data_IF_018153587628
#
_entry.id   IF_018153587628
#
_cell.length_a   1.000
_cell.length_b   1.000
_cell.length_c   1.000
_cell.angle_alpha   90.00
_cell.angle_beta   90.00
_cell.angle_gamma   90.00
#
_symmetry.space_group_name_H-M   'P 1'
#
loop_
_entity.id
_entity.type
_entity.pdbx_description
1 polymer ?
#
# COMPACT_ATOMS: atom_id res chain seq x y z
N UNK A 1 -26.40 5.04 17.61
CA UNK A 1 -25.88 5.85 16.34
C UNK A 1 -24.53 5.01 15.86
N UNK A 2 -24.39 4.51 14.81
CA UNK A 2 -22.92 3.96 14.76
C UNK A 2 -22.00 5.53 14.38
N UNK A 3 -20.46 4.34 13.76
CA UNK A 3 -19.58 5.49 14.05
C UNK A 3 -19.51 6.39 13.00
N UNK A 4 -20.44 5.64 11.65
CA UNK A 4 -20.39 6.45 10.20
C UNK A 4 -21.69 7.59 10.27
N UNK A 5 -22.47 7.39 11.47
CA UNK A 5 -23.29 8.50 11.52
C UNK A 5 -23.08 9.67 13.00
N UNK A 6 -21.98 9.47 13.63
CA UNK A 6 -21.47 9.96 14.46
C UNK A 6 -20.77 10.85 13.75
N UNK A 7 -19.53 10.56 12.82
CA UNK A 7 -18.81 11.15 11.82
C UNK A 7 -19.44 12.27 11.55
N UNK A 8 -20.52 12.21 10.47
CA UNK A 8 -21.35 13.30 9.83
C UNK A 8 -21.97 14.22 10.39
N UNK A 9 -22.80 13.73 11.61
CA UNK A 9 -23.02 14.93 12.51
C UNK A 9 -21.73 15.50 12.61
N UNK A 10 -20.79 15.80 13.17
CA UNK A 10 -19.26 16.07 13.35
C UNK A 10 -18.95 16.93 12.33
N UNK A 11 -19.14 16.69 11.25
CA UNK A 11 -18.80 16.93 10.09
C UNK A 11 -19.87 18.04 9.60
N UNK A 12 -21.11 18.17 9.57
CA UNK A 12 -22.34 19.14 9.22
C UNK A 12 -22.33 20.05 10.35
N UNK A 13 -22.35 19.85 11.39
CA UNK A 13 -22.06 21.08 12.77
C UNK A 13 -20.59 21.87 12.25
N UNK A 14 -19.54 20.99 11.91
CA UNK A 14 -18.03 21.97 11.83
C UNK A 14 -18.19 22.62 10.80
N UNK A 15 -18.51 22.14 9.42
CA UNK A 15 -18.71 23.08 7.78
C UNK A 15 -20.09 24.13 7.79
N UNK A 16 -20.87 23.71 9.54
CA UNK A 16 -21.99 25.15 9.42
C UNK A 16 -21.45 26.46 10.35
N UNK A 17 -20.43 25.75 11.09
CA UNK A 17 -19.77 26.54 11.95
C UNK A 17 -18.90 27.21 10.88
N UNK A 18 -18.29 27.01 10.12
CA UNK A 18 -17.37 27.69 9.37
C UNK A 18 -17.42 28.14 8.18
N UNK A 19 -18.84 28.38 7.52
CA UNK A 19 -19.84 29.01 6.79
C UNK A 19 -19.85 30.06 7.57
N UNK A 20 -20.56 30.03 8.68
CA UNK A 20 -21.21 30.71 9.81
C UNK A 20 -20.66 31.68 9.92
N UNK A 21 -18.86 31.45 10.47
CA UNK A 21 -17.87 32.57 10.60
C UNK A 21 -17.89 33.65 9.63
N UNK A 22 -17.37 33.03 8.53
CA UNK A 22 -17.31 33.76 6.90
C UNK A 22 -18.16 34.26 7.05
N UNK A 23 -19.85 34.13 7.37
CA UNK A 23 -20.39 35.23 6.97
C UNK A 23 -20.35 36.39 7.99
N UNK A 24 -19.78 36.12 9.35
CA UNK A 24 -19.92 37.24 10.59
C UNK A 24 -18.62 37.71 10.15
N UNK A 25 -17.54 37.59 9.93
CA UNK A 25 -16.22 37.98 9.50
C UNK A 25 -16.34 38.48 8.08
N UNK A 26 -17.23 38.71 7.27
CA UNK A 26 -17.68 39.66 5.58
C UNK A 26 -17.19 41.10 5.84
N UNK A 27 -17.72 41.98 7.15
CA UNK A 27 -17.36 43.39 7.04
C UNK A 27 -16.21 43.73 7.71
N UNK A 28 -14.99 42.54 7.96
CA UNK A 28 -14.03 43.27 8.39
C UNK A 28 -12.81 42.36 7.63
N UNK A 29 -12.41 43.50 7.00
CA UNK A 29 -11.16 43.62 5.64
C UNK A 29 -9.72 42.77 5.56
N UNK A 30 -9.86 41.73 6.47
CA UNK A 30 -8.41 40.89 7.04
C UNK A 30 -8.69 39.27 6.16
N UNK A 31 -8.37 39.93 4.34
CA UNK A 31 -7.97 38.50 3.37
C UNK A 31 -7.62 38.15 3.94
N UNK A 32 -6.26 37.90 5.03
CA UNK A 32 -5.37 36.85 5.50
C UNK A 32 -6.25 35.84 6.43
N UNK A 33 -7.28 36.16 7.40
CA UNK A 33 -8.02 35.64 8.13
C UNK A 33 -9.00 34.55 6.96
N UNK A 34 -9.83 35.22 6.01
CA UNK A 34 -10.40 34.70 4.87
C UNK A 34 -9.81 33.38 4.13
N UNK A 35 -8.63 33.72 3.60
CA UNK A 35 -7.20 32.16 3.21
C UNK A 35 -7.33 31.72 4.25
N UNK A 36 -6.87 31.67 5.52
CA UNK A 36 -6.74 30.49 6.55
C UNK A 36 -8.03 30.07 6.79
N UNK A 37 -9.03 30.79 6.79
CA UNK A 37 -10.07 29.76 7.11
C UNK A 37 -10.38 28.56 5.54
N UNK A 38 -10.20 29.16 4.34
CA UNK A 38 -10.54 28.43 3.11
C UNK A 38 -9.68 27.51 3.37
N UNK A 39 -8.02 27.68 3.82
CA UNK A 39 -7.17 26.76 3.67
C UNK A 39 -7.67 25.34 4.83
N UNK A 40 -8.31 25.62 6.06
CA UNK A 40 -8.43 25.26 6.81
C UNK A 40 -9.85 24.21 6.57
N UNK A 41 -10.46 24.38 5.83
CA UNK A 41 -11.93 24.11 5.04
C UNK A 41 -11.49 23.56 4.05
N UNK A 42 -10.67 23.18 3.21
CA UNK A 42 -10.04 22.19 2.18
C UNK A 42 -9.36 21.14 2.85
N UNK A 43 -8.41 21.28 3.89
CA UNK A 43 -7.55 20.34 4.80
C UNK A 43 -8.71 19.45 5.51
N UNK A 44 -9.56 19.83 5.64
CA UNK A 44 -10.76 19.34 6.66
C UNK A 44 -11.47 18.02 5.41
N UNK A 45 -11.78 18.99 4.17
CA UNK A 45 -12.17 18.48 3.12
C UNK A 45 -11.78 17.53 2.83
N UNK A 46 -10.16 17.42 2.50
CA UNK A 46 -9.20 16.17 2.41
C UNK A 46 -9.42 15.50 3.26
N UNK A 47 -9.29 15.90 4.06
CA UNK A 47 -9.32 14.66 5.74
C UNK A 47 -10.40 13.54 5.61
N UNK A 48 -11.47 14.60 5.62
CA UNK A 48 -12.97 13.84 5.47
C UNK A 48 -12.72 12.53 3.67
N UNK A 49 -12.42 13.23 2.87
CA UNK A 49 -12.55 12.72 1.29
C UNK A 49 -11.84 11.40 1.81
N UNK A 50 -10.59 11.59 2.09
CA UNK A 50 -9.06 10.54 2.58
C UNK A 50 -9.74 9.22 2.86
N UNK A 51 -10.32 9.78 4.76
CA UNK A 51 -11.50 8.97 5.68
C UNK A 51 -12.11 8.60 5.07
N UNK A 52 -13.18 8.96 3.71
CA UNK A 52 -14.27 8.52 3.18
C UNK A 52 -13.78 7.07 2.11
N UNK A 53 -12.47 7.76 1.57
CA UNK A 53 -11.82 6.80 0.76
C UNK A 53 -11.34 5.35 1.31
N UNK A 54 -10.73 5.60 2.33
CA UNK A 54 -10.56 4.78 3.55
C UNK A 54 -11.36 3.81 3.64
N UNK A 55 -12.67 3.93 4.11
CA UNK A 55 -13.21 3.07 5.00
C UNK A 55 -14.58 2.97 3.71
N UNK A 56 -14.45 3.36 2.28
CA UNK A 56 -15.28 2.99 1.16
C UNK A 56 -14.54 2.13 0.44
N UNK A 57 -13.29 1.72 0.33
CA UNK A 57 -12.89 0.81 -0.05
C UNK A 57 -12.76 0.03 1.17
N UNK A 58 -13.22 -0.04 1.99
CA UNK A 58 -13.84 -1.45 3.17
C UNK A 58 -15.19 -1.73 2.48
N UNK A 59 -14.93 -2.20 1.23
CA UNK A 59 -16.15 -3.27 1.04
C UNK A 59 -16.51 -3.77 2.10
N UNK A 60 -17.65 -3.41 2.36
CA UNK A 60 -18.91 -4.53 3.82
C UNK A 60 -18.71 -5.65 2.74
N UNK A 61 -17.42 -6.73 2.99
CA UNK A 61 -17.59 -7.95 2.96
C UNK A 61 -18.44 -8.63 3.97
N UNK A 62 -19.67 -8.93 3.51
CA UNK A 62 -20.59 -10.06 4.41
C UNK A 62 -19.69 -10.86 4.80
N UNK A 63 -18.91 -10.77 5.85
CA UNK A 63 -18.26 -12.02 6.63
C UNK A 63 -18.87 -13.59 6.47
N UNK A 64 -20.07 -13.47 6.29
CA UNK A 64 -21.20 -14.56 6.21
C UNK A 64 -21.54 -15.44 5.20
N UNK A 65 -21.15 -14.91 3.95
CA UNK A 65 -21.71 -15.72 2.45
C UNK A 65 -20.26 -16.79 1.87
N UNK A 66 -19.17 -16.82 2.67
CA UNK A 66 -18.86 -17.87 2.36
C UNK A 66 -18.82 -19.18 3.48
N UNK A 67 -19.00 -20.76 3.01
CA UNK A 67 -19.05 -21.33 2.99
C UNK A 67 -18.23 -22.05 4.07
N UNK A 68 -18.85 -22.19 5.74
CA UNK A 68 -17.44 -21.84 6.81
C UNK A 68 -17.09 -23.50 7.02
N UNK A 69 -17.23 -24.61 6.25
CA UNK A 69 -16.94 -26.01 6.08
C UNK A 69 -15.95 -26.53 6.03
N UNK A 70 -14.72 -25.79 5.45
CA UNK A 70 -12.96 -26.16 5.36
C UNK A 70 -12.55 -24.72 5.76
N UNK A 71 -12.73 -23.27 6.60
CA UNK A 71 -12.16 -22.68 6.52
C UNK A 71 -11.13 -22.82 7.93
N UNK A 72 -9.58 -22.13 7.34
CA UNK A 72 -8.39 -22.26 8.72
C UNK A 72 -8.63 -21.16 9.56
N UNK A 73 -8.44 -21.49 10.44
CA UNK A 73 -8.68 -20.46 11.97
C UNK A 73 -7.77 -19.53 11.14
N UNK A 74 -8.45 -18.30 11.90
CA UNK A 74 -7.91 -16.88 11.27
C UNK A 74 -6.59 -16.87 12.13
N UNK A 75 -5.96 -17.00 13.20
CA UNK A 75 -5.05 -17.29 13.83
C UNK A 75 -3.53 -18.31 13.13
N UNK A 76 -4.01 -19.29 12.47
CA UNK A 76 -3.37 -20.27 11.32
C UNK A 76 -2.74 -19.02 9.95
N UNK A 77 -3.96 -18.15 9.72
CA UNK A 77 -3.66 -17.39 8.16
C UNK A 77 -3.14 -16.18 8.91
N UNK A 78 -2.82 -15.61 10.10
CA UNK A 78 -2.19 -14.34 10.21
C UNK A 78 -0.47 -15.13 10.70
N UNK A 79 0.18 -15.95 10.97
CA UNK A 79 1.29 -17.12 11.23
C UNK A 79 1.65 -17.03 10.04
N UNK A 80 0.74 -17.68 9.11
CA UNK A 80 1.28 -17.73 7.62
C UNK A 80 1.48 -16.99 6.89
N UNK A 81 0.76 -15.41 7.20
CA UNK A 81 1.13 -14.41 6.32
C UNK A 81 2.55 -13.79 6.64
N UNK A 82 2.77 -13.29 7.78
CA UNK A 82 4.10 -12.87 8.90
C UNK A 82 5.26 -13.88 7.98
N UNK A 83 5.10 -15.22 7.86
CA UNK A 83 5.89 -16.31 7.45
C UNK A 83 6.47 -15.83 5.84
N UNK A 84 5.14 -15.86 5.09
CA UNK A 84 5.11 -15.60 3.80
C UNK A 84 5.99 -13.79 3.79
N UNK A 85 5.51 -12.85 4.49
CA UNK A 85 6.32 -11.53 3.93
C UNK A 85 7.41 -11.78 4.09
N UNK A 86 8.12 -12.67 5.54
CA UNK A 86 9.41 -12.48 5.22
C UNK A 86 10.21 -13.57 4.69
N UNK A 87 9.40 -14.08 3.42
CA UNK A 87 10.26 -14.98 2.66
C UNK A 87 10.16 -13.99 1.26
N UNK A 88 9.28 -12.97 1.48
CA UNK A 88 8.99 -12.00 0.70
C UNK A 88 10.02 -11.02 0.62
N UNK A 89 10.03 -10.25 1.60
CA UNK A 89 11.04 -9.61 2.17
C UNK A 89 12.32 -9.79 1.80
N UNK A 90 13.05 -11.42 2.06
CA UNK A 90 14.33 -11.47 1.74
C UNK A 90 14.00 -11.52 0.48
N UNK A 91 13.32 -12.24 -0.41
CA UNK A 91 13.71 -12.53 -1.84
C UNK A 91 13.53 -11.03 -2.84
N UNK A 92 13.21 -9.47 -1.74
CA UNK A 92 13.05 -8.42 -2.04
C UNK A 92 14.87 -7.72 -2.49
N UNK A 93 15.15 -8.38 -0.94
CA UNK A 93 16.56 -8.45 -0.78
C UNK A 93 17.34 -8.79 -1.84
N UNK A 94 17.02 -10.08 -1.51
CA UNK A 94 18.27 -10.50 -2.55
C UNK A 94 18.31 -10.63 -4.30
N UNK A 95 16.83 -9.84 -4.69
CA UNK A 95 17.08 -8.99 -5.83
C UNK A 95 17.99 -8.00 -5.88
N UNK A 96 17.67 -7.26 -5.05
CA UNK A 96 18.49 -5.49 -4.94
C UNK A 96 19.77 -6.21 -4.66
N UNK A 97 20.43 -6.78 -4.44
CA UNK A 97 21.52 -7.46 -4.18
C UNK A 97 22.41 -8.24 -5.37
N UNK A 98 21.42 -8.74 -6.09
CA UNK A 98 21.65 -9.19 -7.41
C UNK A 98 21.54 -7.71 -8.61
N UNK A 99 20.64 -7.06 -8.03
CA UNK A 99 20.99 -5.69 -9.27
C UNK A 99 22.60 -4.94 -8.88
N UNK A 100 22.59 -5.06 -7.93
CA UNK A 100 23.88 -4.50 -7.20
C UNK A 100 25.39 -4.54 -7.39
N UNK A 101 25.26 -6.14 -6.54
CA UNK A 101 26.26 -6.91 -6.89
C UNK A 101 26.64 -7.46 -8.41
N UNK A 102 25.80 -8.05 -8.84
CA UNK A 102 25.96 -8.89 -10.08
C UNK A 102 25.89 -7.85 -11.55
N UNK A 103 24.81 -6.67 -11.42
CA UNK A 103 24.93 -5.69 -12.30
C UNK A 103 25.59 -4.50 -12.55
N UNK A 104 26.40 -4.21 -11.21
CA UNK A 104 26.58 -3.16 -11.06
C UNK A 104 25.81 -2.02 -11.17
N UNK A 105 24.60 -1.86 -11.03
CA UNK A 105 23.58 -0.97 -10.44
C UNK A 105 23.24 -0.46 -9.00
N UNK A 106 23.39 0.64 -8.97
CA UNK A 106 22.81 1.56 -7.68
C UNK A 106 21.57 0.90 -7.16
N UNK A 107 21.63 0.62 -6.11
CA UNK A 107 19.94 0.41 -5.44
C UNK A 107 19.66 2.10 -5.61
N UNK A 108 18.29 2.20 -5.56
CA UNK A 108 17.39 2.86 -5.94
C UNK A 108 17.33 4.48 -4.43
N UNK A 109 17.67 4.99 -4.41
CA UNK A 109 17.76 6.07 -3.14
C UNK A 109 15.88 6.55 -2.70
N UNK A 110 15.35 6.65 -4.14
CA UNK A 110 13.47 7.19 -4.71
C UNK A 110 12.92 5.83 -5.30
N UNK A 111 11.66 6.01 -5.71
CA UNK A 111 11.52 5.20 -6.70
C UNK A 111 11.54 5.93 -8.21
N UNK A 112 11.49 7.05 -8.02
CA UNK A 112 11.78 8.50 -9.28
C UNK A 112 13.27 7.67 -9.97
N UNK A 113 14.39 7.84 -8.85
CA UNK A 113 15.36 6.93 -9.28
C UNK A 113 15.29 5.81 -10.09
N UNK A 114 15.21 5.05 -9.67
CA UNK A 114 14.20 3.82 -9.88
C UNK A 114 13.90 3.94 -11.74
N UNK A 115 13.17 4.70 -12.30
CA UNK A 115 12.35 4.95 -12.98
C UNK A 115 13.51 5.47 -13.93
N UNK A 116 14.71 6.18 -14.02
CA UNK A 116 15.23 6.82 -14.62
C UNK A 116 16.82 5.79 -14.99
N UNK A 117 16.99 5.01 -13.97
CA UNK A 117 17.96 3.63 -14.26
C UNK A 117 17.75 3.36 -14.55
N UNK A 118 16.48 2.34 -14.92
CA UNK A 118 15.79 1.13 -15.45
C UNK A 118 15.68 1.65 -17.11
N UNK A 119 15.63 3.00 -16.96
CA UNK A 119 15.51 3.34 -18.95
C UNK A 119 17.03 3.79 -19.13
N UNK A 120 17.74 4.01 -18.42
CA UNK A 120 18.86 4.07 -19.10
C UNK A 120 19.93 2.90 -18.75
N UNK A 121 19.33 2.01 -17.82
CA UNK A 121 20.60 0.45 -17.94
C UNK A 121 19.08 -0.40 -18.62
N UNK A 122 18.55 0.02 -20.01
CA UNK A 122 17.71 -1.06 -20.53
C UNK A 122 18.18 -2.00 -20.44
N UNK A 123 19.20 -1.53 -21.71
CA UNK A 123 20.08 -2.88 -22.76
C UNK A 123 20.82 -3.32 -21.43
N UNK A 124 21.44 -3.38 -20.64
CA UNK A 124 22.30 -4.10 -19.70
C UNK A 124 21.64 -5.14 -19.02
N UNK A 125 20.24 -4.72 -18.45
CA UNK A 125 19.22 -5.51 -18.17
C UNK A 125 18.85 -6.51 -18.94
N UNK A 126 18.73 -6.15 -20.06
CA UNK A 126 17.63 -7.02 -21.22
C UNK A 126 19.31 -8.56 -21.32
N UNK A 127 20.25 -7.76 -21.75
CA UNK A 127 20.69 -8.62 -22.47
C UNK A 127 21.66 -9.63 -20.65
N UNK A 128 20.94 -9.58 -19.93
CA UNK A 128 21.48 -10.25 -19.06
C UNK A 128 20.78 -11.84 -18.80
N UNK A 129 22.39 -12.52 -19.19
CA UNK A 129 22.06 -13.97 -19.14
C UNK A 129 21.54 -14.59 -18.45
N UNK A 130 22.05 -14.63 -16.64
CA UNK A 130 21.79 -15.34 -15.63
C UNK A 130 20.44 -15.17 -15.04
N UNK A 131 19.70 -14.30 -14.86
CA UNK A 131 18.52 -14.05 -14.55
C UNK A 131 17.39 -13.20 -15.68
N UNK A 132 16.31 -13.71 -15.51
CA UNK A 132 14.96 -13.15 -16.07
C UNK A 132 14.82 -11.71 -14.95
N UNK A 133 14.70 -10.57 -15.81
CA UNK A 133 14.79 -9.63 -15.36
C UNK A 133 13.57 -8.31 -16.20
N UNK A 134 13.07 -8.37 -15.49
CA UNK A 134 11.51 -7.48 -15.69
C UNK A 134 11.10 -6.18 -15.68
N UNK A 135 12.26 -5.06 -15.48
CA UNK A 135 11.95 -3.75 -15.06
C UNK A 135 10.15 -3.06 -15.47
N UNK A 136 9.50 -3.02 -14.64
CA UNK A 136 8.47 -1.90 -14.92
C UNK A 136 7.96 -0.82 -13.63
N UNK A 137 7.22 -0.12 -13.98
CA UNK A 137 6.61 1.41 -12.48
C UNK A 137 7.05 1.72 -12.09
N UNK A 138 7.63 1.52 -10.97
CA UNK A 138 8.39 1.42 -9.77
C UNK A 138 8.93 0.54 -9.27
N UNK A 139 9.63 -0.66 -10.05
CA UNK A 139 9.84 -1.59 -9.62
C UNK A 139 10.17 -2.63 -10.71
N UNK A 140 10.23 -4.40 -10.10
CA UNK A 140 10.59 -5.05 -10.96
C UNK A 140 9.84 -6.42 -10.79
N UNK A 141 10.08 -7.18 -11.66
CA UNK A 141 9.94 -8.79 -11.45
C UNK A 141 11.23 -9.33 -11.97
N UNK A 142 11.78 -10.27 -11.40
CA UNK A 142 12.86 -11.05 -11.06
C UNK A 142 12.87 -12.78 -11.08
N UNK A 143 13.42 -13.55 -12.19
CA UNK A 143 13.30 -14.91 -11.76
C UNK A 143 14.73 -15.32 -12.22
N UNK A 144 14.94 -15.95 -10.96
CA UNK A 144 16.21 -16.79 -10.65
C UNK A 144 15.53 -18.17 -10.36
N UNK A 145 16.87 -18.93 -10.59
CA UNK A 145 16.82 -20.51 -10.58
C UNK A 145 16.11 -20.89 -9.11
N UNK A 146 15.96 -19.94 -8.38
CA UNK A 146 16.01 -20.47 -6.33
C UNK A 146 14.43 -19.39 -6.85
N UNK A 147 13.97 -18.16 -6.55
CA UNK A 147 12.76 -17.57 -6.77
C UNK A 147 12.64 -17.16 -7.68
N UNK A 148 11.00 -16.70 -7.65
CA UNK A 148 10.49 -15.40 -8.35
C UNK A 148 9.61 -14.22 -7.71
N UNK A 149 10.16 -13.37 -8.12
CA UNK A 149 8.91 -12.01 -7.15
C UNK A 149 8.33 -10.51 -8.26
N UNK A 150 7.85 -10.04 -7.87
CA UNK A 150 7.42 -8.88 -8.17
C UNK A 150 7.66 -7.73 -7.35
N UNK A 151 8.09 -6.99 -7.30
CA UNK A 151 7.76 -5.72 -6.41
C UNK A 151 8.32 -4.19 -6.93
N UNK A 152 7.40 -3.69 -5.88
CA UNK A 152 8.17 -1.89 -6.68
C UNK A 152 8.98 -2.09 -5.21
N UNK A 153 9.87 0.02 -5.35
CA UNK A 153 10.08 0.28 -4.88
C UNK A 153 9.34 1.41 -3.96
N UNK A 154 9.45 1.62 -2.83
CA UNK A 154 8.59 3.04 -2.04
C UNK A 154 9.30 3.93 -2.36
N UNK A 155 8.54 5.22 -2.05
CA UNK A 155 9.17 6.65 -2.31
C UNK A 155 10.46 6.87 -2.22
N UNK A 156 10.75 6.33 -1.22
CA UNK A 156 12.37 7.00 -0.22
C UNK A 156 13.12 5.49 -0.56
N UNK A 157 12.45 4.80 -1.85
CA UNK A 157 13.34 3.24 -2.25
C UNK A 157 13.21 2.74 -1.37
N UNK A 158 12.31 2.60 -0.39
CA UNK A 158 11.91 1.20 0.37
C UNK A 158 11.44 0.01 -0.10
N UNK A 159 12.62 -0.80 0.17
CA UNK A 159 12.47 -2.33 -0.51
C UNK A 159 11.91 -3.54 -0.01
N UNK A 160 10.74 -3.46 0.88
CA UNK A 160 10.04 -4.13 1.94
C UNK A 160 8.26 -3.65 1.86
N UNK A 161 8.14 -3.15 0.97
CA UNK A 161 6.61 -2.98 0.12
C UNK A 161 5.88 -4.01 0.04
N UNK A 162 4.87 -4.55 0.29
CA UNK A 162 4.03 -5.68 0.04
C UNK A 162 2.33 -4.77 -0.22
N UNK A 163 2.22 -5.94 -1.64
CA UNK A 163 0.54 -5.93 -1.41
C UNK A 163 -0.10 -7.54 -1.43
N UNK A 164 -1.49 -7.20 -1.61
CA UNK A 164 -2.03 -8.43 -1.41
C UNK A 164 -1.58 -9.27 -2.98
N UNK A 165 -1.80 -8.40 -4.56
CA UNK A 165 -1.39 -9.23 -5.35
C UNK A 165 -0.02 -9.83 -5.61
N UNK A 166 0.86 -8.72 -5.37
CA UNK A 166 2.00 -9.36 -5.37
C UNK A 166 2.44 -10.53 -4.39
N UNK A 167 1.71 -10.49 -3.01
CA UNK A 167 1.89 -11.49 -2.30
C UNK A 167 1.52 -12.94 -2.58
N UNK A 168 -0.15 -13.00 -3.56
CA UNK A 168 -0.43 -14.03 -4.33
C UNK A 168 0.14 -14.96 -5.44
N UNK A 169 1.29 -13.48 -6.38
CA UNK A 169 2.01 -14.27 -7.46
C UNK A 169 3.23 -14.42 -6.90
N UNK A 170 3.85 -14.76 -5.58
CA UNK A 170 5.00 -14.83 -5.09
C UNK A 170 4.59 -16.22 -4.66
N UNK A 171 3.67 -16.26 -3.48
CA UNK A 171 3.05 -17.28 -3.41
C UNK A 171 3.10 -18.76 -4.49
N UNK A 172 2.06 -18.43 -5.63
CA UNK A 172 1.83 -18.89 -6.89
C UNK A 172 3.12 -19.27 -7.67
N UNK A 173 4.06 -18.43 -8.04
CA UNK A 173 5.11 -18.30 -9.07
C UNK A 173 6.15 -19.41 -7.63
N UNK A 174 6.27 -19.27 -6.95
CA UNK A 174 7.42 -20.39 -6.08
C UNK A 174 6.42 -21.57 -5.79
N UNK A 175 5.53 -21.77 -5.79
CA UNK A 175 4.87 -23.29 -5.15
C UNK A 175 5.03 -22.96 -3.87
N UNK A 176 4.97 -22.41 -3.04
CA UNK A 176 4.80 -22.11 -1.42
C UNK A 176 3.49 -23.00 -1.37
N UNK A 177 3.50 -23.75 -0.18
CA UNK A 177 2.43 -24.13 0.14
C UNK A 177 1.44 -23.42 1.28
N UNK A 178 0.19 -23.14 1.11
CA UNK A 178 0.41 -21.92 1.69
C UNK A 178 -1.39 -22.65 1.76
N UNK A 179 -1.72 -21.78 2.91
CA UNK A 179 -3.65 -21.64 3.20
C UNK A 179 -3.81 -20.27 2.67
N UNK A 180 -3.23 -19.03 2.57
CA UNK A 180 -3.64 -18.06 1.38
C UNK A 180 -3.74 -18.25 -0.13
N UNK A 181 -4.81 -19.13 -0.47
CA UNK A 181 -4.66 -19.77 -1.73
C UNK A 181 -4.73 -18.61 -2.45
N UNK A 182 -5.70 -17.42 -2.30
CA UNK A 182 -5.98 -16.29 -3.26
C UNK A 182 -5.98 -15.02 -2.77
N UNK A 183 -5.57 -13.63 -3.42
CA UNK A 183 -5.87 -12.23 -3.36
C UNK A 183 -6.72 -12.11 -2.21
N UNK A 184 -7.70 -12.41 -2.16
CA UNK A 184 -9.32 -11.77 -1.50
C UNK A 184 -8.92 -12.60 -0.07
N UNK A 185 -8.20 -14.03 0.32
CA UNK A 185 -7.78 -13.90 1.48
C UNK A 185 -6.88 -12.96 2.23
N UNK A 186 -5.46 -13.26 1.73
CA UNK A 186 -4.82 -11.96 1.65
C UNK A 186 -5.06 -10.25 2.12
N UNK A 187 -5.68 -9.97 1.50
CA UNK A 187 -6.73 -8.48 1.47
C UNK A 187 -7.23 -8.78 2.81
N UNK A 188 -7.82 -9.83 2.90
CA UNK A 188 -8.74 -10.01 4.21
C UNK A 188 -7.79 -9.52 5.55
N UNK A 189 -6.71 -11.00 5.58
CA UNK A 189 -5.78 -10.85 6.66
C UNK A 189 -5.17 -9.26 6.76
N UNK A 190 -4.30 -8.29 5.66
CA UNK A 190 -3.87 -7.16 5.44
C UNK A 190 -4.76 -6.14 6.30
N UNK A 191 -6.21 -6.29 6.00
CA UNK A 191 -7.14 -5.21 6.41
C UNK A 191 -7.17 -5.66 7.67
N UNK A 192 -7.32 -6.78 8.35
CA UNK A 192 -7.03 -6.99 9.77
C UNK A 192 -5.93 -6.56 10.73
N UNK A 193 -4.94 -6.84 9.59
CA UNK A 193 -3.61 -6.05 10.35
C UNK A 193 -3.65 -4.40 10.56
N UNK A 194 -4.19 -3.81 9.45
CA UNK A 194 -3.93 -2.38 9.54
C UNK A 194 -5.29 -2.04 10.81
N UNK A 195 -6.10 -2.39 10.79
CA UNK A 195 -7.05 -2.35 11.90
C UNK A 195 -6.51 -2.46 13.18
N UNK A 196 -5.40 -3.35 13.25
CA UNK A 196 -4.44 -4.14 14.19
C UNK A 196 -3.10 -3.05 14.84
N UNK A 197 -2.97 -1.97 13.60
CA UNK A 197 -1.75 -0.69 13.46
C UNK A 197 -0.90 -1.63 13.58
N UNK A 198 -0.42 -2.72 12.50
CA UNK A 198 0.21 -3.50 12.89
C UNK A 198 0.85 -3.98 11.15
N UNK A 199 -0.12 -2.99 10.26
CA UNK A 199 0.31 -2.80 9.15
C UNK A 199 -0.34 -1.11 8.46
N UNK A 200 0.68 -0.74 7.91
CA UNK A 200 0.18 0.76 7.23
C UNK A 200 0.61 0.92 6.48
N UNK A 201 -1.00 1.23 5.54
CA UNK A 201 -0.87 1.48 3.87
C UNK A 201 -0.16 2.91 3.57
N UNK A 202 0.72 2.81 2.47
CA UNK A 202 1.73 4.05 2.05
C UNK A 202 1.36 4.85 1.29
N UNK A 203 -0.43 5.34 1.59
CA UNK A 203 -1.26 5.85 0.60
C UNK A 203 -1.47 5.64 -1.16
N UNK A 204 -0.78 4.35 -1.36
CA UNK A 204 -0.63 4.69 -2.90
C UNK A 204 -0.76 2.92 -3.26
N UNK A 205 0.40 2.23 -3.37
CA UNK A 205 0.17 0.54 -3.87
C UNK A 205 0.64 -0.30 -2.69
N UNK A 206 1.87 0.30 -1.92
CA UNK A 206 2.36 -0.75 -0.89
C UNK A 206 1.67 -0.38 0.48
N UNK A 207 1.91 -1.85 1.10
CA UNK A 207 1.79 -2.10 2.66
C UNK A 207 3.03 -2.27 3.19
N UNK A 208 3.82 -1.50 4.52
CA UNK A 208 4.38 -1.71 5.07
C UNK A 208 4.42 -2.34 6.32
N UNK A 209 5.10 -2.98 7.62
CA UNK A 209 4.89 -3.52 8.83
C UNK A 209 5.33 -1.81 9.80
N UNK A 210 4.10 -1.94 10.78
CA UNK A 210 4.50 -0.82 11.22
C UNK A 210 5.77 -0.69 12.17
#
# INVERSE_FOLDING_TARGET
MNRKSQFWLFFISSLSLVVFLTFLNYHNSNLIVYLLLIALTIALLIKAITYKTQNDLIVDIDINELPRENAIPLDDQITEFYHILSLFNKAQKDSCDILHKDLNLPIPITNNEWVVFRMENKKAIKDYSKYQIFPHGYGLSLKTPDFFIDFDFGENGEINGFDAGRLFNFISKNKIKSSLKNQKIIEQVIADQINKNKVVYSGYINHYLA
#
